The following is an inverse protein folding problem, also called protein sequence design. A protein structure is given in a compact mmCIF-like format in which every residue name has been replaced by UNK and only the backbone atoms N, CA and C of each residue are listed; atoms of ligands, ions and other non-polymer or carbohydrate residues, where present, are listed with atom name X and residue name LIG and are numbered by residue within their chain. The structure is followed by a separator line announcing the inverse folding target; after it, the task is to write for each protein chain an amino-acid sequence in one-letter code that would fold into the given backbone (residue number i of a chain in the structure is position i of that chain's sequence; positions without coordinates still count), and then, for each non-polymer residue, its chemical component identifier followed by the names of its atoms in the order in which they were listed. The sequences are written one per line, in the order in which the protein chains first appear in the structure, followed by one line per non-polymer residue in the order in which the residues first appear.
data_IF_926003489315
#
_entry.id   IF_926003489315
#
_cell.length_a   1.000
_cell.length_b   1.000
_cell.length_c   1.000
_cell.angle_alpha   90.00
_cell.angle_beta   90.00
_cell.angle_gamma   90.00
#
_symmetry.space_group_name_H-M   'P 1'
#
loop_
_entity.id
_entity.type
_entity.pdbx_description
1 polymer ?
#
# COMPACT_ATOMS: atom_id res chain seq x y z
N UNK A 1 -32.25 -21.46 -5.54
CA UNK A 1 -30.72 -21.45 -5.22
C UNK A 1 -29.71 -21.25 -5.87
N UNK A 2 -29.75 -21.12 -7.18
CA UNK A 2 -28.98 -20.28 -7.90
C UNK A 2 -29.01 -18.86 -8.24
N UNK A 3 -30.19 -18.60 -7.42
CA UNK A 3 -30.27 -16.54 -7.36
C UNK A 3 -29.80 -16.67 -6.31
N UNK A 4 -29.53 -17.09 -4.90
CA UNK A 4 -29.29 -16.66 -4.27
C UNK A 4 -27.23 -17.05 -4.16
N UNK A 5 -26.70 -17.90 -4.68
CA UNK A 5 -25.53 -18.14 -5.12
C UNK A 5 -24.86 -16.34 -5.86
N UNK A 6 -25.44 -16.49 -6.96
CA UNK A 6 -25.76 -15.27 -7.48
C UNK A 6 -25.01 -13.84 -6.84
N UNK A 7 -26.43 -13.80 -6.41
CA UNK A 7 -26.50 -12.60 -5.13
C UNK A 7 -25.68 -12.88 -3.85
N UNK A 8 -25.15 -13.58 -3.20
CA UNK A 8 -24.27 -13.62 -2.91
C UNK A 8 -22.98 -13.63 -3.20
N UNK A 9 -22.41 -13.87 -4.56
CA UNK A 9 -21.14 -13.64 -4.69
C UNK A 9 -20.71 -12.52 -5.20
N UNK A 10 -22.14 -11.92 -5.85
CA UNK A 10 -22.03 -10.38 -6.45
C UNK A 10 -21.58 -9.35 -4.76
N UNK A 11 -22.36 -9.80 -3.73
CA UNK A 11 -22.09 -9.14 -2.70
C UNK A 11 -20.27 -9.31 -1.72
N UNK A 12 -20.30 -10.64 -2.19
CA UNK A 12 -18.66 -10.82 -2.17
C UNK A 12 -17.78 -10.10 -2.41
N UNK A 13 -18.07 -10.20 -4.02
CA UNK A 13 -16.91 -9.64 -5.08
C UNK A 13 -17.35 -8.19 -4.50
N UNK A 14 -18.23 -7.01 -4.54
CA UNK A 14 -18.27 -5.54 -3.94
C UNK A 14 -17.32 -5.73 -3.10
N UNK A 15 -18.03 -6.22 -1.78
CA UNK A 15 -17.52 -6.07 -0.62
C UNK A 15 -15.44 -6.08 -0.81
N UNK A 16 -15.51 -7.19 -1.45
CA UNK A 16 -13.56 -7.07 -1.22
C UNK A 16 -13.00 -6.29 -2.82
N UNK A 17 -14.05 -5.35 -3.41
CA UNK A 17 -13.77 -4.75 -4.64
C UNK A 17 -13.80 -3.20 -3.88
N UNK A 18 -14.71 -2.95 -3.01
CA UNK A 18 -14.08 -1.69 -1.98
C UNK A 18 -12.90 -1.35 -0.89
N UNK A 19 -12.95 -3.11 -0.02
CA UNK A 19 -11.89 -3.27 0.70
C UNK A 19 -10.65 -2.87 -0.03
N UNK A 20 -10.40 -3.78 -1.18
CA UNK A 20 -9.29 -3.55 -1.86
C UNK A 20 -8.71 -1.79 -2.68
N UNK A 21 -9.85 -1.60 -2.83
CA UNK A 21 -9.62 0.10 -3.42
C UNK A 21 -9.57 0.77 -2.32
N UNK A 22 -9.94 0.81 -0.98
CA UNK A 22 -10.01 1.64 0.05
C UNK A 22 -8.19 1.48 0.76
N UNK A 23 -7.62 0.45 0.80
CA UNK A 23 -6.39 -0.64 0.61
C UNK A 23 -5.55 0.73 -0.07
N UNK A 24 -6.03 0.26 -1.64
CA UNK A 24 -5.03 1.03 -2.92
C UNK A 24 -5.15 2.46 -2.39
N UNK A 25 -6.74 2.98 -2.26
CA UNK A 25 -6.09 4.80 -1.98
C UNK A 25 -5.68 4.86 -0.37
N UNK A 26 -5.99 4.08 0.08
CA UNK A 26 -4.97 4.36 1.71
C UNK A 26 -3.75 4.14 1.41
N UNK A 27 -2.96 3.42 0.82
CA UNK A 27 -1.58 3.34 0.70
C UNK A 27 -0.77 4.34 -0.20
N UNK A 28 -1.49 4.58 -1.06
CA UNK A 28 -1.58 5.54 -1.85
C UNK A 28 -1.24 7.22 -1.16
N UNK A 29 -2.35 7.54 0.07
CA UNK A 29 -2.40 9.03 0.54
C UNK A 29 -1.14 8.84 1.66
N UNK A 30 -0.94 7.66 2.06
CA UNK A 30 -0.28 7.40 3.40
C UNK A 30 1.16 7.65 2.61
N UNK A 31 1.65 7.06 1.80
CA UNK A 31 2.87 7.51 1.12
C UNK A 31 3.02 8.99 0.84
N UNK A 32 2.26 9.35 0.15
CA UNK A 32 1.93 11.10 -0.33
C UNK A 32 2.56 11.57 1.27
N UNK A 33 1.48 11.33 2.78
CA UNK A 33 1.74 12.12 3.74
C UNK A 33 3.25 11.81 4.48
N UNK A 34 3.70 10.68 4.12
CA UNK A 34 5.10 9.60 4.64
C UNK A 34 6.05 10.94 3.96
N UNK A 35 6.16 11.33 2.12
CA UNK A 35 7.01 11.78 1.49
C UNK A 35 7.05 13.48 1.97
N UNK A 36 6.48 14.15 2.34
CA UNK A 36 5.70 15.32 3.01
C UNK A 36 6.27 15.47 4.45
N UNK A 37 6.47 14.56 4.98
CA UNK A 37 6.59 14.34 6.32
C UNK A 37 8.23 14.38 6.40
N UNK A 38 8.89 14.02 5.45
CA UNK A 38 10.37 13.15 5.58
C UNK A 38 11.19 14.63 5.95
N UNK A 39 12.00 14.31 6.77
CA UNK A 39 12.86 15.31 7.48
C UNK A 39 14.30 14.99 7.00
N UNK A 40 15.03 15.77 6.42
CA UNK A 40 16.52 15.61 6.14
C UNK A 40 17.32 15.06 7.97
N UNK A 41 18.35 14.11 7.67
CA UNK A 41 19.39 14.29 9.25
C UNK A 41 21.02 13.80 8.34
N UNK A 42 21.84 14.40 8.78
CA UNK A 42 23.07 14.73 8.32
C UNK A 42 24.23 12.92 8.59
N UNK A 43 23.14 12.25 9.61
CA UNK A 43 23.56 10.81 9.76
C UNK A 43 22.87 10.10 8.64
N UNK A 44 21.89 10.48 7.91
CA UNK A 44 20.89 9.64 7.16
C UNK A 44 22.47 8.67 6.18
N UNK A 45 22.45 7.81 5.41
CA UNK A 45 23.06 6.92 4.24
C UNK A 45 22.65 7.79 2.84
N UNK A 46 24.05 7.94 2.19
CA UNK A 46 24.19 8.14 1.26
C UNK A 46 23.14 8.35 0.44
N UNK A 47 22.65 9.35 -0.50
CA UNK A 47 21.74 9.05 -1.80
C UNK A 47 20.12 8.64 -0.86
N UNK A 48 20.00 9.27 0.40
CA UNK A 48 19.33 9.09 0.78
C UNK A 48 17.87 11.00 0.98
N UNK A 49 16.92 10.58 0.73
CA UNK A 49 16.00 11.93 0.34
C UNK A 49 15.58 12.13 1.82
N UNK A 50 15.44 11.53 3.02
CA UNK A 50 15.01 12.17 4.26
C UNK A 50 14.53 10.57 4.77
N UNK A 51 13.82 11.19 6.48
CA UNK A 51 13.47 9.92 7.04
C UNK A 51 12.40 10.38 7.76
N UNK A 52 11.48 9.62 8.13
CA UNK A 52 10.44 9.75 9.41
C UNK A 52 10.16 9.10 10.28
N UNK A 53 9.89 8.94 11.14
CA UNK A 53 9.59 8.21 12.45
C UNK A 53 7.96 8.00 12.49
N UNK A 54 7.51 7.20 13.11
CA UNK A 54 6.18 6.62 12.85
C UNK A 54 5.95 5.88 13.99
N UNK A 55 4.76 5.98 14.80
CA UNK A 55 3.97 5.22 15.47
C UNK A 55 2.81 4.71 15.16
N UNK A 56 2.99 3.27 15.21
CA UNK A 56 1.50 2.37 14.98
C UNK A 56 1.70 1.11 16.16
N UNK A 57 0.22 1.51 16.78
CA UNK A 57 0.10 -0.16 17.44
C UNK A 57 1.17 -0.03 18.88
N UNK A 58 1.66 0.83 18.77
CA UNK A 58 2.34 0.49 20.16
C UNK A 58 4.52 0.03 19.55
N UNK A 59 3.96 0.30 18.22
CA UNK A 59 5.27 0.25 17.73
C UNK A 59 5.88 1.52 17.46
N UNK A 60 7.10 1.70 17.33
CA UNK A 60 7.82 2.80 16.56
C UNK A 60 8.78 2.46 15.62
N UNK A 61 8.49 2.92 14.41
CA UNK A 61 9.12 2.74 12.86
C UNK A 61 9.82 3.70 12.22
N UNK A 62 11.28 3.59 12.04
CA UNK A 62 12.41 4.11 11.46
C UNK A 62 12.00 4.02 9.62
N UNK A 63 11.62 5.21 9.31
CA UNK A 63 11.82 4.84 7.74
C UNK A 63 12.74 6.03 7.10
N UNK A 64 13.42 5.62 6.05
CA UNK A 64 14.26 6.27 4.93
C UNK A 64 14.02 5.69 3.64
N UNK A 65 13.88 7.71 2.85
CA UNK A 65 13.68 7.19 2.00
C UNK A 65 14.87 7.13 0.65
N UNK A 66 15.20 6.75 -0.10
CA UNK A 66 16.39 6.84 -0.86
C UNK A 66 15.90 7.59 -2.34
N UNK A 67 16.36 8.42 -2.94
CA UNK A 67 16.52 8.74 -3.81
C UNK A 67 16.66 7.69 -5.63
N UNK A 68 17.42 7.00 -5.16
CA UNK A 68 17.80 5.68 -6.16
C UNK A 68 17.90 4.56 -5.64
N UNK A 69 17.79 3.23 -6.12
CA UNK A 69 17.78 2.03 -5.48
C UNK A 69 18.89 1.97 -4.55
N UNK A 70 19.26 1.75 -3.17
CA UNK A 70 20.63 1.48 -2.82
C UNK A 70 21.38 0.31 -3.25
N UNK A 71 22.51 0.71 -3.19
CA UNK A 71 23.62 -0.40 -3.31
C UNK A 71 23.48 -1.99 -2.52
N UNK A 72 22.76 -1.65 -1.48
CA UNK A 72 22.71 -3.16 -0.82
C UNK A 72 21.02 -3.22 0.04
N UNK A 73 20.45 -3.45 -1.04
CA UNK A 73 19.16 -4.17 -0.99
C UNK A 73 18.91 -5.46 -0.53
N UNK A 74 17.87 -5.66 0.33
CA UNK A 74 17.52 -6.59 1.53
C UNK A 74 16.89 -7.43 0.38
N UNK A 75 16.96 -9.04 0.49
CA UNK A 75 16.26 -9.95 -0.74
C UNK A 75 14.76 -10.29 -0.62
N UNK A 76 14.03 -9.47 0.03
CA UNK A 76 12.80 -9.09 0.53
C UNK A 76 12.26 -7.93 0.36
N UNK A 77 11.42 -7.77 -0.75
CA UNK A 77 10.64 -6.10 -0.58
C UNK A 77 9.85 -5.94 -0.58
N UNK A 78 8.82 -5.49 0.03
CA UNK A 78 7.10 -5.23 0.22
C UNK A 78 6.88 -4.27 -0.81
N UNK A 79 6.19 -5.18 -2.27
CA UNK A 79 5.61 -3.89 -3.22
C UNK A 79 3.76 -4.31 -2.88
N UNK A 80 4.27 -2.49 -2.46
CA UNK A 80 2.56 -2.33 -2.79
C UNK A 80 1.73 -1.71 -4.06
N UNK A 81 1.61 -3.28 -4.80
CA UNK A 81 1.20 -3.62 -6.33
C UNK A 81 -0.29 -4.40 -6.27
N UNK A 82 -0.53 -5.28 -4.77
CA UNK A 82 -1.28 -6.45 -4.88
C UNK A 82 -2.81 -5.50 -4.56
N UNK A 83 -3.02 -4.92 -4.26
CA UNK A 83 -4.07 -4.23 -3.71
C UNK A 83 -4.64 -3.21 -5.02
N UNK A 84 -4.04 -2.51 -5.95
CA UNK A 84 -4.09 -2.57 -7.28
C UNK A 84 -4.52 -2.84 -7.87
N UNK A 85 -4.11 -4.59 -8.40
CA UNK A 85 -4.39 -5.20 -8.56
C UNK A 85 -5.65 -6.20 -8.64
N UNK A 86 -5.87 -6.09 -6.89
CA UNK A 86 -7.04 -6.76 -6.65
C UNK A 86 -8.53 -5.71 -6.74
N UNK A 87 -8.00 -4.66 -6.72
CA UNK A 87 -8.87 -4.09 -7.30
C UNK A 87 -9.55 -4.02 -8.95
N UNK A 88 -8.61 -3.79 -9.39
CA UNK A 88 -9.03 -3.66 -10.98
C UNK A 88 -9.50 -5.34 -11.58
N UNK A 89 -8.86 -6.52 -10.83
CA UNK A 89 -9.64 -7.57 -11.12
C UNK A 89 -11.14 -8.08 -10.69
N UNK A 90 -10.97 -7.60 -9.26
CA UNK A 90 -12.24 -7.46 -8.46
C UNK A 90 -13.40 -6.69 -9.72
N UNK A 91 -12.95 -5.65 -9.97
CA UNK A 91 -13.91 -4.59 -10.90
C UNK A 91 -14.78 -5.13 -12.12
N UNK A 92 -13.39 -5.81 -12.68
CA UNK A 92 -13.79 -6.53 -13.86
C UNK A 92 -14.65 -7.97 -14.15
N UNK A 93 -14.57 -8.34 -12.88
CA UNK A 93 -15.26 -10.03 -12.56
C UNK A 93 -16.90 -9.03 -12.15
N UNK A 94 -16.99 -7.86 -11.25
CA UNK A 94 -18.52 -7.12 -11.28
C UNK A 94 -19.12 -6.93 -12.47
N UNK A 95 -18.17 -6.48 -13.68
CA UNK A 95 -18.63 -6.44 -14.86
C UNK A 95 -19.29 -6.85 -15.83
N UNK A 96 -18.51 -8.27 -15.57
CA UNK A 96 -19.06 -9.60 -16.11
C UNK A 96 -20.19 -10.31 -15.50
#
# INVERSE_FOLDING_TARGET
MIFLFEEWTELILRWFHVIAGIAWIGSSFYFIALDLSLKQNKNLPDKSHGEAWQVHGGGFYHLVKYLVAPSKMPSELTWFKWEAYATWVSGFALLA
#
